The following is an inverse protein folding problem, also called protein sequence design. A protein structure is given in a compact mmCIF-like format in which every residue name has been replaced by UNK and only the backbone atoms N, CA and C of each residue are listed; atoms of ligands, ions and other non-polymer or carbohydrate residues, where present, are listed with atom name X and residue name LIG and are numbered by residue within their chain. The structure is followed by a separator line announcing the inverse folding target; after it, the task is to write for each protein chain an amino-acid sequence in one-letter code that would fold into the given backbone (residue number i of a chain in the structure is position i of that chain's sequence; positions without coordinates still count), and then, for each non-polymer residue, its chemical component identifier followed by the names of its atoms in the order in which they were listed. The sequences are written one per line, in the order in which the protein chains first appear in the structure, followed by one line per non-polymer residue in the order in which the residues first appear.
data_IF_568229622602
#
_entry.id   IF_568229622602
#
_cell.length_a   1.000
_cell.length_b   1.000
_cell.length_c   1.000
_cell.angle_alpha   90.00
_cell.angle_beta   90.00
_cell.angle_gamma   90.00
#
_symmetry.space_group_name_H-M   'P 1'
#
loop_
_entity.id
_entity.type
_entity.pdbx_description
1 polymer ?
#
# COMPACT_ATOMS: atom_id res chain seq x y z
N UNK A 1 29.10 29.21 -21.79
CA UNK A 1 29.42 28.47 -20.81
C UNK A 1 27.63 28.14 -20.62
N UNK A 2 27.01 26.61 -20.84
CA UNK A 2 25.74 26.19 -20.40
C UNK A 2 25.97 25.89 -19.05
N UNK A 3 24.92 26.76 -18.20
CA UNK A 3 25.12 26.69 -16.35
C UNK A 3 24.88 25.59 -16.29
N UNK A 4 25.00 25.31 -14.96
CA UNK A 4 23.86 24.15 -14.11
C UNK A 4 22.78 24.02 -14.68
N UNK A 5 22.16 23.00 -14.70
CA UNK A 5 20.45 22.51 -15.23
C UNK A 5 19.83 23.00 -13.58
N UNK A 6 18.89 24.15 -13.75
CA UNK A 6 17.47 24.03 -12.83
C UNK A 6 17.16 22.55 -12.43
N UNK A 7 17.51 22.37 -11.33
CA UNK A 7 16.67 21.43 -10.17
C UNK A 7 14.77 21.13 -10.86
N UNK A 8 14.14 19.87 -10.88
CA UNK A 8 13.16 19.96 -10.63
C UNK A 8 11.95 20.37 -9.23
N UNK A 9 10.86 21.03 -9.07
CA UNK A 9 10.41 21.99 -8.34
C UNK A 9 9.61 20.49 -7.69
N UNK A 10 9.26 19.52 -8.11
CA UNK A 10 8.72 18.34 -7.06
C UNK A 10 9.58 17.52 -6.53
N UNK A 11 11.25 17.50 -6.65
CA UNK A 11 12.05 16.92 -5.74
C UNK A 11 12.53 17.67 -4.79
N UNK A 12 12.48 17.12 -3.46
CA UNK A 12 12.77 17.46 -2.00
C UNK A 12 14.34 17.61 -1.78
N UNK A 13 14.77 18.81 -1.72
CA UNK A 13 16.03 19.37 -1.65
C UNK A 13 17.26 18.41 -1.38
N UNK A 14 16.94 17.71 -0.34
CA UNK A 14 18.18 16.37 -0.14
C UNK A 14 18.21 15.70 -1.20
N UNK A 15 17.46 15.10 -2.33
CA UNK A 15 16.83 14.26 -3.35
C UNK A 15 18.24 15.05 -4.45
N UNK A 16 18.22 16.68 -4.37
CA UNK A 16 18.43 17.40 -5.32
C UNK A 16 20.48 17.03 -5.04
N UNK A 17 20.82 17.96 -3.93
CA UNK A 17 21.75 18.00 -2.89
C UNK A 17 22.43 16.13 -3.50
N UNK A 18 22.09 15.73 -3.19
CA UNK A 18 22.44 13.91 -3.13
C UNK A 18 23.20 13.48 -4.59
N UNK A 19 21.65 13.89 -5.70
CA UNK A 19 22.59 13.64 -7.10
C UNK A 19 23.63 14.51 -7.85
N UNK A 20 23.68 16.10 -7.09
CA UNK A 20 24.64 16.85 -7.50
C UNK A 20 26.14 16.29 -7.14
N UNK A 21 25.86 15.73 -5.95
CA UNK A 21 27.14 15.24 -5.07
C UNK A 21 27.90 13.96 -6.42
N UNK A 22 26.91 13.30 -7.10
CA UNK A 22 27.39 12.19 -7.96
C UNK A 22 28.12 11.94 -8.77
N UNK A 23 28.79 11.38 -9.58
CA UNK A 23 29.79 11.46 -10.75
C UNK A 23 28.39 10.96 -11.81
N UNK A 24 29.18 11.43 -13.53
CA UNK A 24 28.34 10.97 -14.32
C UNK A 24 28.08 9.63 -14.37
N UNK A 25 28.55 8.66 -14.27
CA UNK A 25 28.58 7.76 -14.28
C UNK A 25 27.12 6.94 -13.02
N UNK A 26 27.64 7.86 -12.00
CA UNK A 26 26.78 7.00 -10.84
C UNK A 26 25.37 8.17 -11.34
N UNK A 27 24.99 9.01 -12.02
CA UNK A 27 23.65 9.84 -12.42
C UNK A 27 23.61 8.90 -13.67
N UNK A 28 24.04 8.09 -14.60
CA UNK A 28 23.44 7.32 -15.44
C UNK A 28 23.05 6.04 -14.66
N UNK A 29 23.33 5.47 -13.55
CA UNK A 29 23.22 4.38 -13.06
C UNK A 29 22.03 4.69 -12.16
N UNK A 30 21.66 5.70 -12.16
CA UNK A 30 20.54 6.09 -10.98
C UNK A 30 19.27 6.64 -11.90
N UNK A 31 19.34 6.94 -13.19
CA UNK A 31 18.77 6.76 -14.50
C UNK A 31 18.04 5.73 -14.53
N UNK A 32 18.80 4.65 -14.38
CA UNK A 32 18.51 3.27 -15.10
C UNK A 32 17.64 2.58 -14.36
N UNK A 33 17.43 3.08 -12.82
CA UNK A 33 17.15 2.33 -11.61
C UNK A 33 15.83 3.16 -11.46
N UNK A 34 15.69 4.18 -11.61
CA UNK A 34 14.91 5.04 -11.47
C UNK A 34 13.40 4.82 -12.68
N UNK A 35 14.15 4.63 -13.78
CA UNK A 35 13.12 3.82 -14.71
C UNK A 35 12.70 2.78 -14.26
N UNK A 36 13.50 1.66 -14.10
CA UNK A 36 12.95 0.75 -13.56
C UNK A 36 12.12 0.62 -12.21
N UNK A 37 12.05 1.10 -11.28
CA UNK A 37 11.41 1.66 -10.08
C UNK A 37 10.33 2.35 -10.62
N UNK A 38 10.21 3.20 -11.84
CA UNK A 38 9.06 3.53 -12.46
C UNK A 38 8.03 2.85 -12.47
N UNK A 39 8.79 1.78 -13.37
CA UNK A 39 8.12 1.00 -14.31
C UNK A 39 7.07 -0.45 -13.10
N UNK A 40 8.42 -0.62 -12.37
CA UNK A 40 7.66 -2.22 -11.31
C UNK A 40 6.59 -1.05 -10.20
N UNK A 41 6.82 0.46 -9.88
CA UNK A 41 5.63 1.09 -8.99
C UNK A 41 4.30 1.21 -10.12
N UNK A 42 4.60 1.24 -11.21
CA UNK A 42 3.65 1.36 -11.77
C UNK A 42 2.80 0.21 -12.30
N UNK A 43 3.16 -0.72 -12.54
CA UNK A 43 2.86 -2.07 -12.73
C UNK A 43 2.15 -2.67 -11.21
N UNK A 44 2.88 -2.25 -10.16
CA UNK A 44 1.97 -2.19 -9.24
C UNK A 44 0.81 -1.67 -8.88
N UNK A 45 0.91 -0.69 -9.05
CA UNK A 45 -0.67 0.23 -9.11
C UNK A 45 -1.52 -0.28 -9.89
N UNK A 46 -1.46 -0.80 -11.28
CA UNK A 46 -2.20 -1.33 -12.22
C UNK A 46 -2.61 -2.82 -11.94
N UNK A 47 -1.56 -3.48 -11.27
CA UNK A 47 -2.43 -4.80 -10.76
C UNK A 47 -3.36 -4.82 -9.67
N UNK A 48 -4.32 -4.79 -10.04
CA UNK A 48 -5.81 -5.62 -9.15
C UNK A 48 -4.66 -6.47 -8.38
N UNK A 49 -4.98 -5.52 -7.32
CA UNK A 49 -4.70 -6.95 -6.20
C UNK A 49 -4.94 -8.50 -6.08
N UNK A 50 -4.85 -9.35 -5.78
CA UNK A 50 -4.72 -10.45 -5.99
C UNK A 50 -5.66 -11.10 -5.21
N UNK A 51 -6.53 -12.16 -4.62
CA UNK A 51 -7.15 -12.88 -3.49
C UNK A 51 -5.68 -13.15 -2.37
N UNK A 52 -4.75 -13.51 -3.17
CA UNK A 52 -3.35 -14.00 -2.45
C UNK A 52 -2.90 -12.53 -1.73
N UNK A 53 -2.98 -11.52 -2.31
CA UNK A 53 -2.26 -10.54 -1.37
C UNK A 53 -3.52 -9.51 -0.54
N UNK A 54 -4.05 -9.99 -0.02
CA UNK A 54 -5.32 -9.88 1.20
C UNK A 54 -5.06 -10.61 1.84
N UNK A 55 -4.95 -12.55 1.41
CA UNK A 55 -4.79 -13.34 2.48
C UNK A 55 -3.46 -13.80 3.28
N UNK A 56 -2.94 -12.36 3.33
CA UNK A 56 -1.57 -13.10 4.32
C UNK A 56 -2.46 -12.13 5.75
N UNK A 57 -3.18 -11.70 5.82
CA UNK A 57 -3.67 -11.29 7.55
C UNK A 57 -4.46 -12.36 8.11
N UNK A 58 -4.02 -13.04 9.01
CA UNK A 58 -4.30 -13.97 9.98
C UNK A 58 -6.09 -13.95 10.75
N UNK A 59 -6.17 -12.63 10.92
CA UNK A 59 -7.44 -12.48 11.22
C UNK A 59 -8.65 -11.99 10.00
N UNK A 60 -8.10 -12.47 9.03
CA UNK A 60 -9.17 -12.13 7.75
C UNK A 60 -9.71 -13.44 7.55
N UNK A 61 -11.32 -13.57 7.44
CA UNK A 61 -11.87 -14.99 7.60
C UNK A 61 -12.56 -15.34 6.32
N UNK A 62 -13.14 -14.17 4.86
CA UNK A 62 -13.72 -13.89 4.12
C UNK A 62 -13.30 -13.35 3.37
N UNK A 63 -12.91 -13.44 1.84
CA UNK A 63 -13.03 -12.08 0.85
C UNK A 63 -13.87 -12.01 -0.23
N UNK A 64 -14.94 -11.00 -0.08
CA UNK A 64 -16.13 -10.78 -1.22
C UNK A 64 -15.00 -10.21 -2.33
N UNK A 65 -15.23 -10.89 -3.83
CA UNK A 65 -14.60 -10.03 -4.50
C UNK A 65 -15.07 -9.26 -5.02
N UNK A 66 -14.84 -8.17 -5.40
CA UNK A 66 -15.88 -6.86 -5.94
C UNK A 66 -15.10 -6.49 -7.22
N UNK A 67 -16.18 -6.34 -8.19
CA UNK A 67 -16.09 -5.36 -9.55
C UNK A 67 -15.83 -3.61 -8.62
N UNK A 68 -14.21 -3.31 -8.64
CA UNK A 68 -13.97 -2.08 -8.78
C UNK A 68 -12.94 -2.08 -8.11
N UNK A 69 -12.84 -0.82 -7.42
CA UNK A 69 -11.20 -0.41 -6.90
C UNK A 69 -11.00 -0.97 -5.41
N UNK A 70 -10.34 -2.42 -5.29
CA UNK A 70 -10.03 -3.08 -4.24
C UNK A 70 -10.71 -4.00 -3.86
N UNK A 71 -10.67 -4.88 -2.75
CA UNK A 71 -11.25 -6.04 -2.34
C UNK A 71 -12.17 -5.80 -0.81
N UNK A 72 -13.35 -6.09 -0.53
CA UNK A 72 -13.93 -6.45 0.58
C UNK A 72 -13.50 -7.36 1.28
N UNK A 73 -13.35 -7.60 2.59
CA UNK A 73 -12.92 -8.77 3.49
C UNK A 73 -13.71 -8.57 4.74
N UNK A 74 -13.75 -9.82 5.01
CA UNK A 74 -14.52 -10.16 6.59
C UNK A 74 -13.07 -10.25 7.39
N UNK A 75 -12.70 -9.44 8.67
CA UNK A 75 -11.94 -9.75 9.57
C UNK A 75 -12.59 -9.22 11.06
N UNK A 76 -11.59 -10.16 11.66
CA UNK A 76 -12.08 -10.22 13.24
C UNK A 76 -10.97 -9.03 13.42
N UNK A 77 -11.56 -7.70 14.51
CA UNK A 77 -10.53 -6.65 15.01
C UNK A 77 -9.87 -7.25 16.27
N UNK A 78 -8.81 -7.10 16.72
CA UNK A 78 -8.04 -7.68 17.67
C UNK A 78 -8.79 -6.47 18.87
N UNK A 79 -8.92 -7.08 19.95
CA UNK A 79 -9.47 -5.55 20.87
C UNK A 79 -8.14 -5.89 22.26
N UNK A 80 -8.22 -4.69 23.03
CA UNK A 80 -7.12 -5.14 24.22
C UNK A 80 -7.39 -5.58 25.00
N UNK A 81 -6.49 -6.57 25.66
CA UNK A 81 -6.63 -7.03 26.76
C UNK A 81 -7.81 -7.06 27.75
N UNK A 82 -7.90 -5.78 28.03
CA UNK A 82 -9.41 -5.45 29.21
C UNK A 82 -10.64 -5.04 28.36
N UNK A 83 -11.00 -6.04 27.32
CA UNK A 83 -12.34 -5.62 26.47
C UNK A 83 -12.82 -6.91 27.02
N UNK A 84 -14.16 -6.81 27.46
CA UNK A 84 -15.06 -7.70 28.22
C UNK A 84 -15.54 -9.02 26.97
N UNK A 85 -14.46 -8.82 25.74
CA UNK A 85 -14.82 -9.30 24.62
C UNK A 85 -13.69 -10.53 24.35
N UNK A 86 -13.02 -10.43 25.13
CA UNK A 86 -11.44 -10.81 24.69
C UNK A 86 -11.96 -12.63 25.01
N UNK A 87 -12.56 -13.07 24.60
CA UNK A 87 -12.94 -15.05 24.53
C UNK A 87 -11.78 -15.41 23.30
N UNK A 88 -10.71 -14.64 22.82
CA UNK A 88 -9.83 -14.97 21.49
C UNK A 88 -10.09 -14.54 20.56
N UNK A 89 -11.58 -14.50 20.11
CA UNK A 89 -11.93 -13.58 18.75
C UNK A 89 -11.75 -12.33 18.37
N UNK A 90 -11.64 -11.91 18.98
CA UNK A 90 -11.79 -10.07 19.26
C UNK A 90 -13.08 -9.46 18.39
N UNK A 91 -13.51 -8.16 18.49
CA UNK A 91 -14.75 -7.70 18.16
C UNK A 91 -14.60 -7.79 16.21
N UNK A 92 -16.27 -8.04 16.07
CA UNK A 92 -16.29 -8.37 14.71
C UNK A 92 -17.59 -9.75 14.28
N UNK A 93 -17.02 -10.27 12.78
CA UNK A 93 -16.41 -10.09 11.82
C UNK A 93 -17.34 -8.34 11.47
N UNK A 94 -15.85 -7.49 10.81
CA UNK A 94 -16.36 -6.66 10.00
C UNK A 94 -16.23 -6.42 8.97
N UNK A 95 -16.62 -5.55 8.23
CA UNK A 95 -16.33 -5.63 6.40
C UNK A 95 -15.31 -4.38 6.45
N UNK A 96 -14.08 -4.64 5.44
CA UNK A 96 -13.21 -3.77 5.11
C UNK A 96 -12.87 -3.22 3.91
N UNK A 97 -13.04 -2.18 3.48
CA UNK A 97 -12.71 -2.24 1.90
C UNK A 97 -10.76 -1.97 2.00
N UNK A 98 -10.28 -2.96 0.97
CA UNK A 98 -8.60 -2.85 1.38
C UNK A 98 -8.78 -2.55 0.11
N UNK A 99 -7.54 -1.66 -0.09
CA UNK A 99 -7.07 -1.10 -1.60
C UNK A 99 -5.27 -0.54 -1.30
N UNK A 100 -4.88 -1.37 -2.28
CA UNK A 100 -3.27 -0.81 -2.65
C UNK A 100 -2.96 1.00 -2.30
N UNK A 101 -1.49 0.61 -1.30
CA UNK A 101 -1.32 2.10 -0.64
C UNK A 101 0.15 3.09 -2.06
N UNK A 102 -0.09 2.31 -3.14
CA UNK A 102 0.85 2.23 -4.10
C UNK A 102 2.55 2.51 -3.12
N UNK A 103 2.21 2.41 -2.56
CA UNK A 103 4.15 2.14 -1.71
C UNK A 103 4.23 0.73 -1.40
N UNK A 104 3.57 -0.72 -1.93
CA UNK A 104 3.60 -1.80 -1.56
C UNK A 104 2.90 -2.34 -0.30
N UNK A 105 2.24 -1.07 0.59
CA UNK A 105 1.23 -1.56 1.49
C UNK A 105 -0.43 -1.56 0.97
N UNK A 106 -1.07 -1.81 2.09
CA UNK A 106 -2.47 -1.58 2.31
C UNK A 106 -3.24 -0.53 2.78
N UNK A 107 -4.67 -0.09 2.10
CA UNK A 107 -5.33 1.08 3.04
C UNK A 107 -6.37 0.21 3.31
N UNK A 108 -6.57 0.23 4.43
CA UNK A 108 -7.67 -0.42 5.03
C UNK A 108 -8.94 0.30 5.89
N UNK A 109 -10.46 -0.34 5.22
CA UNK A 109 -11.36 0.97 5.41
C UNK A 109 -12.57 0.32 6.01
N UNK A 110 -12.71 0.42 7.37
CA UNK A 110 -14.14 -0.11 8.12
C UNK A 110 -14.87 0.13 7.14
N UNK A 111 -16.27 -0.49 6.89
CA UNK A 111 -17.32 -0.50 6.28
C UNK A 111 -18.78 -0.54 7.71
N UNK A 112 -18.13 -1.35 8.72
CA UNK A 112 -19.13 -1.36 9.33
C UNK A 112 -19.66 -2.97 9.99
N UNK A 113 -20.35 -3.58 10.99
CA UNK A 113 -20.51 -4.98 11.45
C UNK A 113 -20.73 -5.65 10.32
N UNK A 114 -20.57 -7.06 10.23
CA UNK A 114 -21.07 -7.93 9.23
C UNK A 114 -22.72 -8.06 9.56
N UNK A 115 -23.69 -7.87 8.76
CA UNK A 115 -24.77 -7.91 9.69
C UNK A 115 -25.09 -9.32 8.84
N UNK A 116 -25.45 -10.26 9.61
CA UNK A 116 -26.22 -11.07 9.38
C UNK A 116 -27.23 -10.76 8.58
N UNK A 117 -27.39 -11.38 7.52
CA UNK A 117 -28.75 -11.63 7.23
C UNK A 117 -29.76 -12.34 7.57
N UNK A 118 -31.08 -12.26 8.05
CA UNK A 118 -31.57 -13.13 9.23
C UNK A 118 -32.51 -13.96 7.91
#
# INVERSE_FOLDING_TARGET
MEGKPAPPEVLAEYVVEALDRQTPEKLEAVEEYARELRAYKREVQERDMGEDDVVDDPDVVDVDETEGEGYIVKKWQKCGADCECNDGKGHGPYKWRVTPDGNGGQNWKCLGPVSDGG
#
